data_IF_512264672191
#
_entry.id   IF_512264672191
#
_cell.length_a   1.000
_cell.length_b   1.000
_cell.length_c   1.000
_cell.angle_alpha   90.00
_cell.angle_beta   90.00
_cell.angle_gamma   90.00
#
_symmetry.space_group_name_H-M   'P 1'
#
loop_
_entity.id
_entity.type
_entity.pdbx_description
1 polymer ?
#
# COMPACT_ATOMS: atom_id res chain seq x y z
N UNK A 1 28.84 17.99 -27.21
CA UNK A 1 27.91 16.99 -27.25
C UNK A 1 28.48 15.24 -27.14
N UNK A 2 28.58 14.50 -26.10
CA UNK A 2 28.79 13.33 -26.20
C UNK A 2 27.83 12.33 -27.14
N UNK A 3 28.38 12.29 -27.95
CA UNK A 3 28.42 10.76 -29.22
C UNK A 3 28.40 9.99 -28.38
N UNK A 4 26.87 9.31 -28.44
CA UNK A 4 26.66 7.65 -27.60
C UNK A 4 26.34 6.65 -29.23
N UNK A 5 27.45 5.99 -29.32
CA UNK A 5 27.84 4.89 -29.98
C UNK A 5 26.33 3.98 -30.23
N UNK A 6 26.42 3.36 -30.64
CA UNK A 6 24.93 2.59 -31.85
C UNK A 6 24.41 1.07 -30.77
N UNK A 7 25.85 0.84 -29.99
CA UNK A 7 25.98 -0.30 -28.94
C UNK A 7 25.45 0.44 -27.47
N UNK A 8 25.53 1.90 -27.56
CA UNK A 8 25.46 2.73 -25.96
C UNK A 8 24.12 2.72 -26.29
N UNK A 9 23.51 2.87 -27.21
CA UNK A 9 21.97 4.12 -27.08
C UNK A 9 21.29 2.89 -26.94
N UNK A 10 21.74 1.08 -28.08
CA UNK A 10 20.70 0.00 -27.72
C UNK A 10 20.84 -0.67 -26.20
N UNK A 11 21.99 -0.62 -25.24
CA UNK A 11 21.80 -0.89 -24.17
C UNK A 11 21.05 0.03 -22.65
N UNK A 12 21.03 1.58 -23.42
CA UNK A 12 20.07 2.33 -22.58
C UNK A 12 18.64 2.42 -22.90
N UNK A 13 18.59 1.95 -24.23
CA UNK A 13 16.96 1.22 -24.43
C UNK A 13 16.38 0.07 -23.79
N UNK A 14 17.57 -0.84 -23.63
CA UNK A 14 17.40 -2.49 -22.93
C UNK A 14 16.90 -2.01 -21.44
N UNK A 15 17.43 -0.95 -21.11
CA UNK A 15 17.86 -0.70 -19.60
C UNK A 15 16.60 -0.15 -19.48
N UNK A 16 15.98 0.76 -20.13
CA UNK A 16 14.90 1.41 -20.17
C UNK A 16 13.66 0.36 -19.81
N UNK A 17 13.69 -0.20 -20.98
CA UNK A 17 12.28 -1.26 -20.88
C UNK A 17 12.68 -2.16 -19.72
N UNK A 18 13.69 -2.48 -19.22
CA UNK A 18 13.56 -3.40 -17.69
C UNK A 18 13.14 -2.44 -16.64
N UNK A 19 14.24 -1.41 -16.52
CA UNK A 19 13.35 -0.31 -15.69
C UNK A 19 11.86 -0.22 -15.95
N UNK A 20 11.04 -0.18 -17.16
CA UNK A 20 9.38 0.05 -16.93
C UNK A 20 8.81 -1.22 -16.19
N UNK A 21 9.47 -2.18 -16.85
CA UNK A 21 8.68 -3.69 -16.74
C UNK A 21 9.22 -4.19 -15.20
N UNK A 22 10.35 -3.81 -14.60
CA UNK A 22 10.40 -3.63 -12.95
C UNK A 22 9.70 -2.60 -12.17
N UNK A 23 9.07 -1.57 -12.47
CA UNK A 23 7.97 -0.68 -12.46
C UNK A 23 6.96 -0.73 -12.11
N UNK A 24 6.55 -1.71 -13.60
CA UNK A 24 5.00 -2.12 -13.50
C UNK A 24 4.78 -3.72 -12.56
N UNK A 25 5.84 -4.17 -12.56
CA UNK A 25 5.72 -5.08 -11.55
C UNK A 25 5.67 -4.85 -9.76
N UNK A 26 6.45 -3.95 -9.67
CA UNK A 26 6.37 -3.43 -7.78
C UNK A 26 5.29 -2.58 -8.13
N UNK A 27 4.57 -2.02 -8.79
CA UNK A 27 3.68 -0.66 -8.50
C UNK A 27 2.13 -1.88 -9.09
N UNK A 28 2.14 -3.62 -9.48
CA UNK A 28 0.81 -4.45 -9.11
C UNK A 28 0.53 -4.40 -7.87
N UNK A 29 -0.97 -3.82 -8.03
CA UNK A 29 -1.74 -4.38 -6.74
C UNK A 29 -1.59 -5.88 -5.88
N UNK A 30 -1.29 -6.22 -5.29
CA UNK A 30 -1.13 -7.30 -3.94
C UNK A 30 -3.12 -7.40 -3.78
N UNK A 31 -3.40 -8.03 -4.61
CA UNK A 31 -5.17 -8.40 -4.42
C UNK A 31 -5.33 -9.71 -3.27
N UNK A 32 -4.11 -10.73 -3.32
CA UNK A 32 -3.91 -12.19 -2.95
C UNK A 32 -4.18 -12.06 -1.22
N UNK A 33 -3.05 -11.36 -0.89
CA UNK A 33 -3.19 -11.57 0.25
C UNK A 33 -3.78 -10.02 0.96
N UNK A 34 -5.23 -9.84 1.76
CA UNK A 34 -5.63 -8.66 2.31
C UNK A 34 -4.49 -7.89 3.26
N UNK A 35 -4.20 -8.70 4.35
CA UNK A 35 -3.68 -8.20 5.32
C UNK A 35 -1.78 -7.25 4.65
N UNK A 36 -1.40 -8.19 4.00
CA UNK A 36 0.38 -7.73 3.37
C UNK A 36 -0.45 -6.39 2.29
N UNK A 37 -1.24 -6.83 1.78
CA UNK A 37 -1.58 -5.93 0.40
C UNK A 37 -1.89 -4.37 1.24
N UNK A 38 -2.33 -4.44 2.40
CA UNK A 38 -3.35 -3.35 3.08
C UNK A 38 -2.08 -2.27 3.18
N UNK A 39 -1.03 -3.11 4.04
CA UNK A 39 -0.27 -2.46 4.32
C UNK A 39 0.89 -2.23 3.73
N UNK A 40 1.39 -2.52 2.54
CA UNK A 40 1.86 -1.83 1.15
C UNK A 40 1.51 -0.84 0.48
N UNK A 41 -0.30 -0.85 0.61
CA UNK A 41 -0.67 0.43 0.33
C UNK A 41 -1.05 1.21 1.19
N UNK A 42 -0.77 1.22 2.01
CA UNK A 42 -1.09 2.23 3.05
C UNK A 42 0.24 3.52 2.74
N UNK A 43 1.63 2.32 2.96
CA UNK A 43 3.26 3.08 2.64
C UNK A 43 3.09 3.55 0.95
N UNK A 44 2.28 2.98 -0.11
CA UNK A 44 2.58 3.93 -1.28
C UNK A 44 1.49 4.61 -1.32
N UNK A 45 0.41 5.33 -0.80
CA UNK A 45 -0.49 6.38 -0.48
C UNK A 45 0.22 7.05 0.29
N UNK A 46 1.12 7.39 1.34
CA UNK A 46 1.91 8.33 1.97
C UNK A 46 2.95 8.53 0.72
N UNK A 47 3.79 7.85 0.21
CA UNK A 47 4.73 8.23 -0.29
C UNK A 47 3.92 8.90 -1.92
N UNK A 48 2.93 8.83 -2.12
CA UNK A 48 2.24 9.25 -3.12
C UNK A 48 1.80 10.30 -3.29
N UNK A 49 1.43 10.85 -1.94
CA UNK A 49 0.42 12.33 -1.43
C UNK A 49 1.23 13.33 -0.72
N UNK A 50 2.44 12.42 0.17
CA UNK A 50 3.22 13.19 1.00
C UNK A 50 2.60 12.54 2.34
N UNK A 51 3.54 13.42 3.59
CA UNK A 51 3.35 13.02 4.62
C UNK A 51 2.31 14.46 5.28
N UNK A 52 2.36 15.51 4.47
CA UNK A 52 1.92 16.96 4.65
C UNK A 52 1.12 16.60 4.43
N UNK A 53 0.25 15.91 3.69
CA UNK A 53 -1.16 16.02 3.37
C UNK A 53 -1.98 15.29 4.30
N UNK A 54 -1.24 14.06 4.98
CA UNK A 54 -2.19 13.56 5.97
C UNK A 54 -1.89 13.83 7.17
N UNK A 55 -1.05 15.10 7.85
CA UNK A 55 -0.86 15.75 9.12
C UNK A 55 -1.86 17.00 9.25
N UNK A 56 -2.83 17.52 7.97
CA UNK A 56 -3.34 18.60 8.38
C UNK A 56 -4.84 17.76 7.86
N UNK A 57 -4.87 16.85 7.67
CA UNK A 57 -6.60 15.70 7.58
C UNK A 57 -7.52 16.19 8.65
N UNK A 58 -8.26 16.58 8.84
CA UNK A 58 -9.49 16.63 9.63
C UNK A 58 -9.97 15.61 9.66
N UNK A 59 -10.99 14.41 11.10
CA UNK A 59 -11.26 13.60 10.86
C UNK A 59 -12.54 13.40 9.47
N UNK A 60 -13.32 14.16 9.23
CA UNK A 60 -14.18 14.53 7.94
C UNK A 60 -13.64 13.66 6.80
N UNK A 61 -12.13 14.53 6.48
CA UNK A 61 -11.86 14.36 5.41
C UNK A 61 -11.17 12.83 5.22
N UNK A 62 -10.96 12.48 6.37
CA UNK A 62 -10.38 10.88 6.24
C UNK A 62 -12.03 9.98 6.26
N UNK A 63 -13.02 10.67 6.49
CA UNK A 63 -14.11 9.80 6.30
C UNK A 63 -14.82 9.70 5.34
N UNK A 64 -14.34 11.40 4.59
CA UNK A 64 -14.78 11.19 2.92
C UNK A 64 -13.93 10.22 2.00
N UNK A 65 -12.78 10.36 2.43
CA UNK A 65 -11.81 9.62 1.86
C UNK A 65 -12.19 8.50 1.50
N UNK A 66 -12.16 7.71 2.53
CA UNK A 66 -12.91 6.05 2.95
C UNK A 66 -14.07 5.74 2.47
N UNK A 67 -14.89 6.77 2.26
CA UNK A 67 -16.35 6.67 1.79
C UNK A 67 -16.46 6.94 -0.49
N UNK A 68 -15.45 7.77 -0.41
CA UNK A 68 -15.20 7.19 -1.92
C UNK A 68 -13.96 6.30 -2.43
N UNK A 69 -13.35 5.88 -1.59
CA UNK A 69 -12.85 4.57 -1.89
C UNK A 69 -13.13 3.42 -2.05
N UNK A 70 -14.10 3.08 -0.59
CA UNK A 70 -15.07 2.19 -0.49
C UNK A 70 -16.22 2.11 -1.75
N UNK A 71 -16.62 3.23 -2.16
CA UNK A 71 -17.84 3.51 -3.56
C UNK A 71 -16.97 2.82 -4.54
N UNK A 72 -15.72 3.32 -4.72
CA UNK A 72 -15.10 2.61 -6.10
C UNK A 72 -14.89 1.15 -6.18
N UNK A 73 -14.98 0.51 -4.87
CA UNK A 73 -14.89 -1.04 -4.76
C UNK A 73 -16.29 -1.47 -4.75
N UNK A 74 -17.20 -1.02 -4.31
CA UNK A 74 -18.92 -1.00 -5.03
C UNK A 74 -18.92 -0.86 -6.19
N UNK A 75 -18.49 0.06 -6.65
CA UNK A 75 -19.11 0.01 -8.10
C UNK A 75 -18.44 -1.25 -8.97
N UNK A 76 -17.19 -1.35 -8.41
CA UNK A 76 -15.81 -2.34 -9.50
C UNK A 76 -16.91 -3.71 -9.35
N UNK A 77 -17.69 -3.96 -7.85
CA UNK A 77 -18.47 -4.99 -7.82
C UNK A 77 -19.32 -5.55 -8.67
N UNK A 78 -20.30 -4.42 -8.56
CA UNK A 78 -21.52 -4.19 -9.27
C UNK A 78 -20.78 -4.36 -10.81
N UNK A 79 -20.13 -3.97 -11.28
CA UNK A 79 -19.77 -4.35 -12.81
C UNK A 79 -19.16 -5.32 -13.09
N UNK A 80 -19.16 -6.33 -11.88
CA UNK A 80 -17.90 -7.38 -12.47
C UNK A 80 -16.43 -7.66 -12.58
N UNK A 81 -16.27 -6.99 -12.01
CA UNK A 81 -14.22 -6.46 -12.08
C UNK A 81 -14.07 -6.52 -10.57
N UNK A 82 -13.35 -7.78 -10.31
CA UNK A 82 -13.58 -8.43 -9.28
C UNK A 82 -11.99 -8.14 -8.84
N UNK A 83 -10.69 -8.05 -9.46
CA UNK A 83 -9.72 -7.77 -9.43
C UNK A 83 -9.75 -6.50 -8.94
N UNK A 84 -10.73 -5.45 -9.54
CA UNK A 84 -10.64 -3.99 -9.21
C UNK A 84 -11.67 -3.57 -8.20
N UNK A 85 -12.17 -4.45 -7.99
CA UNK A 85 -13.59 -4.46 -6.51
C UNK A 85 -12.10 -4.95 -5.34
N UNK A 86 -11.46 -5.70 -5.62
CA UNK A 86 -10.39 -6.80 -4.45
C UNK A 86 -9.24 -5.25 -4.10
N UNK A 87 -8.39 -4.75 -5.25
CA UNK A 87 -7.75 -4.03 -4.67
C UNK A 87 -8.47 -2.45 -4.24
N UNK A 88 -9.70 -2.21 -4.44
CA UNK A 88 -10.18 -1.33 -4.00
C UNK A 88 -10.76 -0.93 -2.43
N UNK A 89 -11.08 -2.92 -1.94
CA UNK A 89 -11.27 -2.97 -0.93
C UNK A 89 -10.01 -3.16 0.27
N UNK A 90 -8.89 -2.86 -0.77
CA UNK A 90 -7.07 -2.64 -0.19
C UNK A 90 -6.63 -1.39 -0.06
N UNK A 91 -7.18 -0.56 -1.29
CA UNK A 91 -6.70 0.87 -1.04
C UNK A 91 -7.95 1.61 0.22
N UNK A 92 -9.42 1.23 0.10
CA UNK A 92 -9.77 1.55 1.70
C UNK A 92 -9.30 1.12 2.66
N UNK A 93 -8.84 -0.28 3.20
CA UNK A 93 -8.19 -0.52 4.29
C UNK A 93 -6.76 0.41 4.58
N UNK A 94 -5.68 0.77 3.42
CA UNK A 94 -4.86 1.48 3.51
C UNK A 94 -5.01 2.99 4.09
N UNK A 95 -5.98 3.71 3.35
CA UNK A 95 -6.58 4.99 4.13
C UNK A 95 -6.86 4.55 5.66
N UNK A 96 -8.05 3.60 5.74
CA UNK A 96 -8.46 3.51 7.45
C UNK A 96 -6.96 2.96 8.34
N UNK A 97 -5.83 2.56 7.59
CA UNK A 97 -4.63 2.13 8.22
C UNK A 97 -3.95 3.44 8.69
N UNK A 98 -4.01 4.21 7.46
CA UNK A 98 -3.28 5.65 7.68
C UNK A 98 -3.71 6.65 8.61
N UNK A 99 -5.58 6.41 8.74
CA UNK A 99 -5.99 7.13 9.52
C UNK A 99 -6.17 6.90 10.94
N UNK A 100 -5.77 5.83 11.15
CA UNK A 100 -5.90 4.86 12.44
C UNK A 100 -4.16 5.44 12.87
N UNK A 101 -3.02 5.33 12.31
CA UNK A 101 -2.04 6.25 12.83
C UNK A 101 -1.96 7.84 13.10
N UNK A 102 -3.14 8.07 12.05
CA UNK A 102 -3.07 9.40 11.88
C UNK A 102 -3.52 9.78 13.69
N UNK A 103 -4.38 8.95 13.99
CA UNK A 103 -5.24 9.60 15.48
C UNK A 103 -4.45 8.72 16.74
N UNK A 104 -3.52 7.55 16.45
CA UNK A 104 -2.82 7.39 17.43
C UNK A 104 -1.43 7.62 17.38
N UNK A 105 -0.64 8.70 16.66
CA UNK A 105 0.60 9.69 16.11
C UNK A 105 1.68 8.67 16.31
N UNK A 106 1.52 7.06 15.56
CA UNK A 106 2.25 6.45 14.88
C UNK A 106 2.63 6.67 13.70
N UNK A 107 4.04 6.74 13.31
CA UNK A 107 3.98 6.95 12.04
C UNK A 107 3.34 5.31 10.93
N UNK A 108 3.36 5.89 9.99
CA UNK A 108 2.98 4.04 9.18
C UNK A 108 4.23 4.28 7.79
N UNK A 109 4.89 4.86 7.97
CA UNK A 109 6.84 4.81 7.48
C UNK A 109 7.55 3.88 8.21
N UNK A 110 7.06 3.57 9.79
CA UNK A 110 7.47 2.80 10.57
C UNK A 110 7.45 1.45 10.26
N UNK A 111 8.54 1.05 9.48
CA UNK A 111 8.80 -0.53 9.60
C UNK A 111 9.62 -0.69 10.44
N UNK A 112 9.60 -1.01 11.68
CA UNK A 112 10.34 -2.02 12.88
C UNK A 112 10.54 -2.94 11.82
N UNK A 113 11.73 -3.90 11.59
CA UNK A 113 11.70 -5.09 10.84
C UNK A 113 11.49 -5.78 11.84
N UNK A 114 11.00 -6.85 11.00
CA UNK A 114 10.75 -8.48 11.59
C UNK A 114 11.53 -8.70 13.02
N UNK A 115 10.70 -9.61 13.99
CA UNK A 115 10.98 -10.03 15.48
C UNK A 115 10.91 -8.66 16.17
N UNK A 116 9.66 -8.72 16.48
CA UNK A 116 9.21 -8.44 17.86
C UNK A 116 7.63 -8.31 18.08
N UNK A 117 7.12 -8.40 17.30
CA UNK A 117 5.59 -8.28 17.33
C UNK A 117 5.03 -9.79 17.34
N UNK A 118 5.61 -10.60 16.87
CA UNK A 118 4.95 -12.32 16.87
C UNK A 118 5.77 -12.59 18.13
N UNK A 119 6.71 -12.11 18.86
CA UNK A 119 7.03 -13.08 19.96
C UNK A 119 6.37 -12.49 21.21
N UNK A 120 5.79 -10.54 20.79
CA UNK A 120 5.19 -9.85 22.08
C UNK A 120 3.61 -10.80 21.78
N UNK A 121 3.06 -11.27 20.67
CA UNK A 121 1.34 -11.77 20.40
C UNK A 121 1.57 -13.11 21.19
N UNK A 122 2.41 -14.12 20.90
CA UNK A 122 2.92 -15.42 21.35
C UNK A 122 3.41 -15.49 23.35
N UNK A 123 3.78 -14.33 23.60
CA UNK A 123 3.89 -14.23 24.99
C UNK A 123 2.80 -13.51 25.55
N UNK A 124 2.15 -13.00 25.22
CA UNK A 124 0.62 -12.13 25.37
C UNK A 124 -0.61 -13.14 25.50
N UNK A 125 -0.27 -14.05 24.59
CA UNK A 125 -1.48 -14.76 24.50
C UNK A 125 -0.80 -16.46 24.22
N UNK A 126 -0.50 -17.27 24.97
CA UNK A 126 0.13 -18.34 25.54
C UNK A 126 -1.19 -19.50 24.86
N UNK A 127 -0.90 -19.86 24.07
CA UNK A 127 -1.98 -21.04 23.97
C UNK A 127 -3.10 -21.47 24.84
N UNK A 128 -4.36 -21.52 25.36
CA UNK A 128 -5.39 -21.85 25.86
C UNK A 128 -4.94 -23.27 26.21
N UNK A 129 -4.31 -23.93 26.68
CA UNK A 129 -4.41 -25.80 26.94
C UNK A 129 -4.46 -25.74 28.58
N UNK A 130 -5.68 -26.77 28.29
CA UNK A 130 -6.61 -27.00 29.70
C UNK A 130 -7.48 -26.21 30.51
N UNK A 131 -8.55 -26.80 30.12
CA UNK A 131 -9.79 -26.46 30.96
C UNK A 131 -10.79 -25.10 31.41
#
# INVERSE_FOLDING_TARGET
MKHVTAAEYNDLVQARDELDRLLAIINRPEIAAFLRGTHVEAIHQVERWGVAHDRAKRPADWFWLIGYLAGKALHAQDAGDKEKAMHHCISTAGALYNWHSAISGTDTRMCPGRSDLAEVVDAAFPAESVL
#
